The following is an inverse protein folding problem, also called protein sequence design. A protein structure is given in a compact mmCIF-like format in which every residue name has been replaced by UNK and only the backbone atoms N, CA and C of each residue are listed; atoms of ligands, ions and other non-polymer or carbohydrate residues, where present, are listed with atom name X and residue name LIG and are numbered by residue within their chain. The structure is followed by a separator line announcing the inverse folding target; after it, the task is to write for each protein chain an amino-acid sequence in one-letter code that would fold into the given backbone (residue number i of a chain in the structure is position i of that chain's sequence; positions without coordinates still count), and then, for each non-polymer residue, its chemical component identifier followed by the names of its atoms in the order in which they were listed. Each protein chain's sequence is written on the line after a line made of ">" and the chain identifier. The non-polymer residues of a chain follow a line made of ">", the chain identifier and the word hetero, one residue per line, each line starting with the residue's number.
data_IF_576815553286
#
_entry.id   IF_576815553286
#
_cell.length_a   1.000
_cell.length_b   1.000
_cell.length_c   1.000
_cell.angle_alpha   90.00
_cell.angle_beta   90.00
_cell.angle_gamma   90.00
#
_symmetry.space_group_name_H-M   'P 1'
#
loop_
_entity.id
_entity.type
_entity.pdbx_description
1 polymer ?
#
# COMPACT_ATOMS: atom_id res chain seq x y z
N UNK A 1 -11.94 2.91 29.93
CA UNK A 1 -11.02 3.81 29.55
C UNK A 1 -11.44 4.03 28.03
N UNK A 2 -12.23 5.12 27.80
CA UNK A 2 -12.38 5.30 26.40
C UNK A 2 -10.79 6.05 25.66
N UNK A 3 -10.29 5.67 25.24
CA UNK A 3 -9.35 6.19 24.05
C UNK A 3 -10.10 7.36 23.06
N UNK A 4 -9.69 8.46 23.46
CA UNK A 4 -10.31 9.84 22.84
C UNK A 4 -9.37 9.92 21.77
N UNK A 5 -10.22 9.69 20.64
CA UNK A 5 -9.48 9.74 19.14
C UNK A 5 -8.94 11.07 18.93
N UNK A 6 -8.26 11.81 18.97
CA UNK A 6 -8.23 13.36 18.74
C UNK A 6 -8.48 13.81 17.64
N UNK A 7 -9.14 14.59 17.56
CA UNK A 7 -10.03 15.31 16.26
C UNK A 7 -9.49 16.02 15.29
N UNK A 8 -7.90 16.11 15.34
CA UNK A 8 -6.90 15.90 14.45
C UNK A 8 -6.22 14.98 14.05
N UNK A 9 -6.48 13.72 14.05
CA UNK A 9 -6.06 12.33 13.42
C UNK A 9 -6.94 12.47 11.94
N UNK A 10 -6.19 12.42 10.99
CA UNK A 10 -5.60 12.32 9.48
C UNK A 10 -6.54 11.23 9.00
N UNK A 11 -7.69 11.20 8.96
CA UNK A 11 -8.41 9.94 8.69
C UNK A 11 -7.80 8.91 7.96
N UNK A 12 -6.52 9.08 6.64
CA UNK A 12 -5.95 8.69 6.20
C UNK A 12 -4.90 7.45 6.80
N UNK A 13 -4.98 8.17 8.43
CA UNK A 13 -3.57 7.48 9.09
C UNK A 13 -4.48 6.27 9.80
N UNK A 14 -5.60 6.44 9.83
CA UNK A 14 -6.70 5.93 10.99
C UNK A 14 -7.04 4.22 10.02
N UNK A 15 -6.72 5.16 8.89
CA UNK A 15 -7.15 3.71 8.12
C UNK A 15 -6.02 2.66 7.36
N UNK A 16 -4.79 3.36 7.53
CA UNK A 16 -3.37 2.32 7.63
C UNK A 16 -3.21 1.93 8.96
N UNK A 17 -3.21 2.84 9.89
CA UNK A 17 -3.10 1.72 11.42
C UNK A 17 -3.83 0.59 11.54
N UNK A 18 -5.29 0.81 10.96
CA UNK A 18 -6.39 -0.40 10.75
C UNK A 18 -5.82 -1.97 9.83
N UNK A 19 -5.51 -1.49 8.70
CA UNK A 19 -4.50 -2.10 8.12
C UNK A 19 -3.14 -2.49 8.01
N UNK A 20 -2.77 -1.95 9.27
CA UNK A 20 -1.38 -2.65 9.55
C UNK A 20 -1.66 -3.59 10.70
N UNK A 21 -2.79 -3.20 11.60
CA UNK A 21 -2.95 -4.26 12.55
C UNK A 21 -3.72 -5.30 12.11
N UNK A 22 -4.71 -5.31 10.89
CA UNK A 22 -5.27 -6.19 9.86
C UNK A 22 -4.06 -7.24 9.42
N UNK A 23 -3.25 -6.92 8.86
CA UNK A 23 -2.09 -7.50 8.12
C UNK A 23 -1.80 -8.71 8.83
N UNK A 24 -1.40 -9.43 9.88
CA UNK A 24 -1.24 -10.72 10.72
C UNK A 24 -2.63 -11.46 11.04
N UNK A 25 -3.72 -10.69 11.17
CA UNK A 25 -4.59 -11.22 11.81
C UNK A 25 -5.83 -11.67 10.78
N UNK A 26 -6.19 -10.77 9.59
CA UNK A 26 -6.82 -10.44 8.52
C UNK A 26 -6.33 -10.55 7.43
N UNK A 27 -6.10 -10.76 6.35
CA UNK A 27 -5.26 -10.23 5.49
C UNK A 27 -6.30 -9.84 4.23
N UNK A 28 -7.41 -10.36 4.49
CA UNK A 28 -8.81 -9.56 3.44
C UNK A 28 -9.44 -9.07 4.14
N UNK A 29 -9.27 -8.02 4.92
CA UNK A 29 -9.68 -7.04 5.82
C UNK A 29 -8.64 -6.15 4.90
N UNK A 30 -7.73 -6.03 5.16
CA UNK A 30 -6.66 -4.93 4.48
C UNK A 30 -6.69 -4.66 2.57
N UNK A 31 -7.50 -5.56 2.43
CA UNK A 31 -7.90 -5.53 0.80
C UNK A 31 -9.07 -4.71 0.80
N UNK A 32 -10.17 -4.49 1.60
CA UNK A 32 -11.30 -4.60 1.72
C UNK A 32 -10.99 -2.54 2.53
N UNK A 33 -10.05 -2.49 3.37
CA UNK A 33 -9.79 -1.14 3.76
C UNK A 33 -9.19 -0.69 2.63
N UNK A 34 -8.41 -1.23 1.73
CA UNK A 34 -7.71 -0.17 0.80
C UNK A 34 -8.73 0.08 -0.21
N UNK A 35 -9.35 -0.67 -0.49
CA UNK A 35 -10.26 -0.84 -1.78
C UNK A 35 -11.09 0.60 -1.17
N UNK A 36 -11.69 0.34 -0.22
CA UNK A 36 -12.61 1.75 0.85
C UNK A 36 -11.48 3.17 0.51
N UNK A 37 -10.18 3.09 0.79
CA UNK A 37 -9.43 4.65 1.18
C UNK A 37 -9.63 4.95 -0.36
N UNK A 38 -8.79 3.94 -1.18
CA UNK A 38 -8.99 4.23 -2.65
C UNK A 38 -9.80 4.85 -3.45
N UNK A 39 -11.13 4.77 -2.84
CA UNK A 39 -12.63 5.37 -3.34
C UNK A 39 -12.07 6.84 -2.73
N UNK A 40 -11.88 6.86 -1.07
CA UNK A 40 -12.11 7.91 -0.41
C UNK A 40 -11.36 9.27 -0.56
N UNK A 41 -9.84 8.79 -1.04
CA UNK A 41 -8.99 9.75 -0.63
C UNK A 41 -8.19 9.74 -2.27
N UNK A 42 -8.19 8.67 -3.00
CA UNK A 42 -8.04 8.88 -4.67
C UNK A 42 -6.58 8.39 -4.68
N UNK A 43 -6.09 8.55 -6.03
CA UNK A 43 -5.01 7.99 -6.00
C UNK A 43 -3.76 8.83 -6.08
N UNK A 44 -4.26 10.41 -6.03
CA UNK A 44 -3.40 11.10 -5.35
C UNK A 44 -2.91 11.80 -4.02
N UNK A 45 -3.39 10.71 -3.23
CA UNK A 45 -2.60 10.99 -2.03
C UNK A 45 -1.80 10.74 -1.57
N UNK A 46 -0.78 11.63 -0.54
CA UNK A 46 0.32 11.27 -0.42
C UNK A 46 0.68 9.55 0.38
N UNK A 47 -0.69 9.40 0.88
CA UNK A 47 0.11 7.99 1.54
C UNK A 47 -0.82 6.90 0.62
N UNK A 48 -1.46 6.95 -0.77
CA UNK A 48 -1.26 6.08 -1.36
C UNK A 48 -0.41 5.15 -2.18
N UNK A 49 0.57 5.17 -1.60
CA UNK A 49 1.77 4.11 -1.98
C UNK A 49 2.33 3.49 -0.79
N UNK A 50 1.73 4.27 0.65
CA UNK A 50 1.67 3.52 1.67
C UNK A 50 0.79 2.82 2.25
N UNK A 51 -0.59 2.83 1.73
CA UNK A 51 -1.72 1.67 1.15
C UNK A 51 -1.59 0.47 0.54
N UNK A 52 -0.63 1.28 -1.12
CA UNK A 52 -0.21 0.02 -1.80
C UNK A 52 0.39 -1.46 -1.25
N UNK A 53 1.78 -0.49 -0.52
CA UNK A 53 2.39 -1.46 0.28
C UNK A 53 1.37 -2.26 0.98
N UNK A 54 0.95 -2.27 1.67
CA UNK A 54 0.13 -2.59 2.52
C UNK A 54 -1.03 -4.06 1.95
N UNK A 55 -1.21 -3.79 0.83
CA UNK A 55 -1.76 -4.70 0.23
C UNK A 55 -1.42 -5.72 -0.71
N UNK A 56 0.17 -5.01 -1.29
CA UNK A 56 1.09 -6.39 -1.75
C UNK A 56 1.75 -7.25 -0.43
N UNK A 57 1.44 -7.07 0.30
CA UNK A 57 1.89 -7.65 1.91
C UNK A 57 0.95 -8.55 1.86
N UNK A 58 -0.60 -8.12 2.15
CA UNK A 58 -1.83 -8.66 2.81
C UNK A 58 -2.12 -10.10 0.97
N UNK A 59 -1.92 -9.43 -0.14
CA UNK A 59 -1.71 -10.42 -1.60
C UNK A 59 -0.61 -11.98 -1.21
N UNK A 60 0.34 -11.38 -0.82
CA UNK A 60 1.42 -12.43 -0.41
C UNK A 60 0.94 -13.39 0.55
N UNK A 61 0.50 -13.07 1.75
CA UNK A 61 -0.33 -13.33 2.69
C UNK A 61 -0.94 -14.49 2.62
N UNK A 62 -1.75 -14.01 1.50
CA UNK A 62 -3.15 -14.97 0.91
C UNK A 62 -2.68 -15.51 0.05
N UNK A 63 -0.97 -15.78 -0.47
CA UNK A 63 -0.41 -17.15 -1.53
C UNK A 63 -0.98 -16.31 -3.06
N UNK A 64 -1.16 -15.14 -3.21
CA UNK A 64 -1.75 -14.04 -4.25
C UNK A 64 -0.55 -13.51 -5.24
N UNK A 65 0.72 -14.71 -5.49
CA UNK A 65 1.77 -13.54 -5.55
C UNK A 65 1.99 -13.27 -6.88
N UNK A 66 1.28 -13.53 -8.12
CA UNK A 66 1.90 -13.38 -8.98
C UNK A 66 0.57 -11.89 -9.27
N UNK A 67 -0.56 -11.77 -8.07
CA UNK A 67 -1.05 -10.44 -8.48
C UNK A 67 -0.62 -9.42 -7.41
N UNK A 68 -0.16 -9.57 -6.35
CA UNK A 68 1.11 -8.66 -5.55
C UNK A 68 2.27 -8.14 -6.52
N UNK A 69 2.61 -9.13 -7.27
CA UNK A 69 3.90 -9.25 -8.28
C UNK A 69 3.37 -7.76 -8.95
N UNK A 70 1.90 -7.82 -9.74
CA UNK A 70 1.69 -6.89 -10.67
C UNK A 70 1.49 -5.72 -9.95
N UNK A 71 0.37 -5.74 -8.90
CA UNK A 71 0.54 -4.16 -8.42
C UNK A 71 1.70 -4.02 -7.67
N UNK A 72 2.83 -4.33 -7.58
CA UNK A 72 3.68 -3.78 -6.94
C UNK A 72 4.79 -3.61 -7.91
N UNK A 73 4.66 -3.60 -9.49
CA UNK A 73 5.55 -3.13 -10.71
C UNK A 73 4.19 -2.01 -10.99
N UNK A 74 3.37 -1.89 -10.93
CA UNK A 74 2.17 -0.57 -11.08
C UNK A 74 2.39 0.41 -10.28
N UNK A 75 2.78 -0.23 -8.34
CA UNK A 75 2.95 0.88 -7.65
C UNK A 75 4.15 1.84 -7.91
N UNK A 76 5.42 1.43 -8.30
CA UNK A 76 6.65 1.50 -8.51
C UNK A 76 6.49 2.50 -9.91
N UNK A 77 5.62 1.78 -10.82
CA UNK A 77 5.67 2.85 -12.52
C UNK A 77 4.73 3.99 -11.63
N UNK A 78 3.77 4.12 -10.97
CA UNK A 78 3.19 5.61 -10.00
C UNK A 78 4.04 6.22 -9.22
N UNK A 79 4.72 5.53 -8.68
CA UNK A 79 5.42 6.16 -7.85
C UNK A 79 6.46 6.12 -7.47
N UNK A 80 7.41 6.33 -8.81
CA UNK A 80 9.08 5.63 -8.59
C UNK A 80 9.81 6.31 -7.73
N UNK A 81 9.74 7.55 -6.73
CA UNK A 81 10.37 8.08 -6.06
C UNK A 81 9.60 7.92 -4.71
N UNK A 82 8.53 7.35 -4.30
CA UNK A 82 8.27 6.67 -3.07
C UNK A 82 8.74 5.77 -2.29
N UNK A 83 9.13 5.67 -1.17
CA UNK A 83 10.11 4.67 -0.10
C UNK A 83 9.05 3.35 -0.09
N UNK A 84 7.65 3.84 -0.12
CA UNK A 84 6.67 2.50 -0.24
C UNK A 84 6.49 1.83 -0.94
N UNK A 85 6.30 2.75 -2.32
CA UNK A 85 6.86 1.62 -3.81
C UNK A 85 7.81 0.88 -4.08
N UNK A 86 8.90 1.64 -3.58
CA UNK A 86 9.88 1.20 -3.44
C UNK A 86 10.44 -0.27 -2.64
N UNK A 87 10.06 0.01 -1.98
CA UNK A 87 9.81 -1.15 -0.54
C UNK A 87 8.85 -2.39 -1.11
N UNK A 88 8.05 -2.31 -1.66
CA UNK A 88 7.10 -3.16 -2.19
C UNK A 88 7.74 -3.69 -3.69
N UNK A 89 8.40 -2.80 -4.36
CA UNK A 89 9.07 -3.67 -5.23
C UNK A 89 10.08 -4.41 -4.88
N UNK A 90 10.96 -4.16 -3.58
CA UNK A 90 12.03 -4.88 -3.31
C UNK A 90 11.36 -6.14 -2.75
N UNK A 91 9.80 -6.28 -2.04
CA UNK A 91 9.27 -7.26 -1.00
C UNK A 91 8.77 -8.35 -2.27
N UNK A 92 8.88 -8.00 -3.73
CA UNK A 92 8.62 -8.83 -4.69
C UNK A 92 9.35 -9.27 -5.29
N UNK A 93 10.96 -8.61 -5.16
CA UNK A 93 11.97 -8.72 -5.89
C UNK A 93 12.17 -8.22 -7.48
N UNK A 94 11.46 -7.35 -7.38
CA UNK A 94 11.51 -6.21 -8.66
C UNK A 94 12.51 -5.23 -8.42
N UNK A 95 12.97 -5.30 -9.68
CA UNK A 95 14.15 -4.53 -9.44
C UNK A 95 13.53 -3.35 -10.77
N UNK A 96 13.72 -2.45 -9.99
CA UNK A 96 13.77 -0.94 -11.37
C UNK A 96 14.10 -0.77 -12.28
N UNK A 97 13.87 -1.01 -13.55
CA UNK A 97 14.69 -0.71 -14.55
C UNK A 97 15.38 0.74 -14.79
N UNK A 98 16.88 0.58 -14.92
CA UNK A 98 17.60 2.61 -15.15
C UNK A 98 16.71 2.86 -16.58
N UNK A 99 16.21 4.21 -15.75
CA UNK A 99 15.25 4.98 -17.16
C UNK A 99 16.48 4.95 -17.73
N UNK A 100 16.32 4.82 -19.35
CA UNK A 100 17.29 4.46 -20.48
C UNK A 100 17.55 5.99 -21.09
N UNK A 101 18.36 7.01 -20.92
CA UNK A 101 18.78 7.81 -21.60
C UNK A 101 17.44 8.27 -22.58
N UNK A 102 16.77 9.20 -21.89
CA UNK A 102 15.53 10.24 -22.75
C UNK A 102 16.30 10.67 -23.72
N UNK A 103 16.09 10.21 -24.94
CA UNK A 103 16.38 10.48 -26.53
C UNK A 103 16.32 11.78 -26.74
#
# INVERSE_FOLDING_TARGET
>A
MQAEVSPDTDPESLVLERMRAALSQNAEEVLRLDDAASRDFGADSPRAAERGLLRVRALVRMDRIGEARSFAEDLVERYPDDPSARSAAAYMGIHPRPRGPSR
#
